data_IF_280850089125
#
_entry.id   IF_280850089125
#
_cell.length_a   1.000
_cell.length_b   1.000
_cell.length_c   1.000
_cell.angle_alpha   90.00
_cell.angle_beta   90.00
_cell.angle_gamma   90.00
#
_symmetry.space_group_name_H-M   'P 1'
#
loop_
_entity.id
_entity.type
_entity.pdbx_description
1 polymer ?
#
# COMPACT_ATOMS: atom_id res chain seq x y z
N UNK A 1 -16.27 23.08 38.42
CA UNK A 1 -16.65 21.67 38.09
C UNK A 1 -16.24 20.85 39.36
N UNK A 2 -17.70 19.98 39.21
CA UNK A 2 -18.02 19.01 40.61
C UNK A 2 -16.99 17.93 40.34
N UNK A 3 -15.97 17.75 41.38
CA UNK A 3 -15.42 16.29 41.43
C UNK A 3 -16.00 15.02 41.40
N UNK A 4 -15.78 14.12 40.42
CA UNK A 4 -16.26 12.86 39.97
C UNK A 4 -15.87 11.95 41.21
N UNK A 5 -17.45 11.43 41.35
CA UNK A 5 -16.66 10.47 42.43
C UNK A 5 -17.28 9.20 42.44
N UNK A 6 -17.49 7.85 43.21
CA UNK A 6 -18.59 7.00 43.35
C UNK A 6 -19.79 6.97 42.70
N UNK A 7 -20.18 8.26 43.55
CA UNK A 7 -21.64 7.85 44.09
C UNK A 7 -22.37 8.71 42.42
N UNK A 8 -21.76 9.25 41.66
CA UNK A 8 -22.22 9.88 40.55
C UNK A 8 -21.78 9.64 39.34
N UNK A 9 -21.20 8.51 39.16
CA UNK A 9 -20.60 7.52 38.20
C UNK A 9 -22.02 6.09 37.61
N UNK A 10 -21.89 6.20 37.07
CA UNK A 10 -23.12 5.13 36.47
C UNK A 10 -22.75 4.44 34.92
N UNK A 11 -23.02 3.41 35.30
CA UNK A 11 -22.80 2.25 34.12
C UNK A 11 -24.13 1.68 33.58
N UNK A 12 -24.50 1.99 31.83
CA UNK A 12 -25.31 1.67 31.53
C UNK A 12 -24.41 0.18 30.54
N UNK A 13 -25.57 -0.60 30.16
CA UNK A 13 -25.12 -2.22 29.63
C UNK A 13 -24.77 -3.06 29.96
N UNK A 14 -24.30 -2.74 31.62
CA UNK A 14 -23.89 -4.15 32.50
C UNK A 14 -24.42 -3.75 33.80
N UNK A 15 -25.24 -4.89 34.48
CA UNK A 15 -25.33 -5.51 35.51
C UNK A 15 -24.98 -4.82 36.92
N UNK A 16 -24.01 -3.79 36.71
CA UNK A 16 -23.29 -3.58 38.08
C UNK A 16 -24.05 -2.36 38.69
N UNK A 17 -24.16 -2.81 39.97
CA UNK A 17 -25.08 -2.14 41.08
C UNK A 17 -23.97 -0.91 41.57
N UNK A 18 -22.79 -1.28 41.98
CA UNK A 18 -21.76 -0.65 42.49
C UNK A 18 -20.51 -0.67 42.01
N UNK A 19 -19.89 0.41 41.78
CA UNK A 19 -18.40 0.32 40.75
C UNK A 19 -17.31 0.26 42.80
N UNK A 20 -16.58 -1.03 42.28
CA UNK A 20 -15.12 -1.05 43.11
C UNK A 20 -14.52 -0.64 42.35
N UNK A 21 -13.99 -1.20 41.19
CA UNK A 21 -12.51 -0.12 40.67
C UNK A 21 -12.81 0.06 38.98
N UNK A 22 -12.40 1.12 39.27
CA UNK A 22 -12.65 2.16 37.61
C UNK A 22 -11.32 2.31 37.01
N UNK A 23 -10.96 2.38 35.67
CA UNK A 23 -9.42 2.72 35.37
C UNK A 23 -9.79 3.10 33.85
N UNK A 24 -9.99 4.65 33.44
CA UNK A 24 -10.27 4.89 31.51
C UNK A 24 -8.98 5.15 32.18
N UNK A 25 -8.54 4.95 29.88
CA UNK A 25 -7.47 5.11 29.39
C UNK A 25 -7.55 5.59 28.09
N UNK A 26 -6.62 6.48 27.54
CA UNK A 26 -7.00 6.77 26.28
C UNK A 26 -5.23 7.89 25.83
N UNK A 27 -4.77 7.42 25.01
CA UNK A 27 -3.56 7.42 24.20
C UNK A 27 -3.53 8.08 23.15
N UNK A 28 -2.77 9.20 22.40
CA UNK A 28 -2.71 9.19 20.89
C UNK A 28 -1.95 8.24 20.54
N UNK A 29 -2.58 7.85 19.45
CA UNK A 29 -2.15 6.04 18.43
C UNK A 29 -2.45 5.36 19.28
N UNK A 30 -3.61 5.29 20.07
CA UNK A 30 -4.25 4.04 20.68
C UNK A 30 -5.79 4.23 20.62
N UNK A 31 -6.59 3.34 20.31
CA UNK A 31 -8.20 3.73 20.83
C UNK A 31 -8.92 3.98 21.52
N UNK A 32 -8.01 3.78 23.45
CA UNK A 32 -8.95 4.06 24.28
C UNK A 32 -9.21 2.38 25.03
N UNK A 33 -9.02 2.34 26.26
CA UNK A 33 -9.72 1.30 26.86
C UNK A 33 -10.41 1.58 28.43
N UNK A 34 -11.10 0.53 28.98
CA UNK A 34 -11.45 0.69 30.76
C UNK A 34 -10.97 -0.93 30.65
N UNK A 35 -11.00 -0.55 32.46
CA UNK A 35 -11.12 -1.80 33.49
C UNK A 35 -11.69 -0.91 34.33
N UNK A 36 -13.00 -2.21 34.40
CA UNK A 36 -13.90 -1.98 35.32
C UNK A 36 -14.20 -3.18 36.11
N UNK A 37 -14.93 -2.57 37.27
CA UNK A 37 -15.05 -4.45 38.11
C UNK A 37 -16.26 -3.34 39.03
N UNK A 38 -17.10 -4.15 39.57
CA UNK A 38 -18.69 -3.61 40.12
C UNK A 38 -19.27 -4.96 40.80
N UNK A 39 -19.90 -4.73 41.65
CA UNK A 39 -20.93 -5.93 42.94
C UNK A 39 -21.97 -5.74 41.78
N UNK A 40 -22.63 -7.16 41.34
CA UNK A 40 -23.81 -7.20 40.65
C UNK A 40 -24.60 -8.68 41.74
N UNK A 41 -25.68 -8.32 40.84
CA UNK A 41 -26.41 -9.83 41.56
C UNK A 41 -26.03 -10.95 41.02
N UNK A 42 -25.62 -11.90 41.42
CA UNK A 42 -24.74 -13.29 41.20
C UNK A 42 -25.57 -13.73 39.70
N UNK A 43 -27.31 -13.79 40.12
CA UNK A 43 -27.73 -14.79 38.83
C UNK A 43 -27.85 -13.88 37.34
N UNK A 44 -27.53 -12.20 37.83
CA UNK A 44 -27.36 -11.23 36.69
C UNK A 44 -26.38 -10.96 36.25
N UNK A 45 -25.34 -11.33 37.36
CA UNK A 45 -23.87 -11.62 36.53
C UNK A 45 -23.06 -12.77 35.69
N UNK A 46 -24.24 -14.04 36.29
CA UNK A 46 -23.89 -15.12 35.02
C UNK A 46 -24.15 -14.85 34.08
N UNK A 47 -25.86 -14.90 33.88
CA UNK A 47 -26.24 -14.81 32.52
C UNK A 47 -25.93 -13.23 31.66
N UNK A 48 -25.62 -12.40 32.68
CA UNK A 48 -24.53 -10.99 31.54
C UNK A 48 -23.46 -11.62 30.70
N UNK A 49 -22.46 -12.53 31.75
CA UNK A 49 -21.43 -12.66 31.59
C UNK A 49 -20.91 -14.13 30.57
N UNK A 50 -22.20 -14.96 30.48
CA UNK A 50 -22.60 -15.64 29.62
C UNK A 50 -22.94 -15.63 28.13
N UNK A 51 -24.04 -14.25 27.96
CA UNK A 51 -24.11 -13.47 26.62
C UNK A 51 -22.62 -12.20 25.93
N UNK A 52 -22.79 -11.95 27.27
CA UNK A 52 -21.66 -10.16 26.53
C UNK A 52 -21.03 -11.20 25.32
N UNK A 53 -20.71 -10.21 24.33
CA UNK A 53 -19.52 -10.44 23.04
C UNK A 53 -19.27 -9.29 22.70
N UNK A 54 -18.69 -8.93 21.61
CA UNK A 54 -17.90 -8.06 21.02
C UNK A 54 -18.96 -6.95 20.33
N UNK A 55 -20.05 -7.03 20.61
CA UNK A 55 -21.60 -6.19 19.87
C UNK A 55 -22.01 -5.49 21.43
N UNK A 56 -21.61 -6.21 22.23
CA UNK A 56 -22.05 -5.36 24.01
C UNK A 56 -21.43 -4.14 24.56
N UNK A 57 -22.10 -2.71 24.12
CA UNK A 57 -22.22 -2.11 24.53
C UNK A 57 -21.99 -1.36 25.72
N UNK A 58 -20.80 -0.50 26.61
CA UNK A 58 -21.02 -0.53 27.44
C UNK A 58 -20.81 0.93 27.63
N UNK A 59 -21.66 1.71 28.41
CA UNK A 59 -21.39 3.47 28.78
C UNK A 59 -20.80 3.72 29.87
N UNK A 60 -19.80 4.32 30.23
CA UNK A 60 -19.48 4.93 31.77
C UNK A 60 -20.19 6.35 31.51
N UNK A 61 -20.71 6.87 32.53
CA UNK A 61 -21.15 8.00 32.11
C UNK A 61 -21.26 9.00 33.71
N UNK A 62 -21.28 10.16 33.88
CA UNK A 62 -21.28 10.90 35.47
C UNK A 62 -22.43 11.50 35.12
N UNK A 63 -22.72 12.00 36.33
CA UNK A 63 -24.12 13.11 37.02
C UNK A 63 -23.36 14.24 37.77
N UNK A 64 -21.77 14.56 37.70
CA UNK A 64 -21.18 15.40 38.39
C UNK A 64 -21.58 16.48 37.47
N UNK A 65 -21.91 17.82 37.90
CA UNK A 65 -22.05 18.91 37.08
C UNK A 65 -20.67 19.91 36.54
N UNK A 66 -20.76 20.13 35.32
CA UNK A 66 -20.20 20.67 34.54
C UNK A 66 -18.91 19.81 34.17
N UNK A 67 -18.95 18.03 34.51
CA UNK A 67 -18.25 17.20 33.45
C UNK A 67 -19.02 17.02 32.37
N UNK A 68 -18.33 16.05 31.26
CA UNK A 68 -18.82 15.64 30.41
C UNK A 68 -19.42 14.34 30.82
N UNK A 69 -20.81 14.65 30.30
CA UNK A 69 -21.92 13.71 30.39
C UNK A 69 -21.63 11.89 30.43
N UNK A 70 -20.72 11.62 29.65
CA UNK A 70 -20.20 10.52 28.68
C UNK A 70 -18.39 10.71 29.05
N UNK A 71 -17.79 9.54 29.71
CA UNK A 71 -16.76 9.28 30.30
C UNK A 71 -15.89 8.15 29.25
N UNK A 72 -16.37 7.14 28.75
CA UNK A 72 -16.36 6.13 27.91
C UNK A 72 -17.26 5.55 27.54
N UNK A 73 -17.21 5.27 25.98
CA UNK A 73 -18.39 4.34 25.10
C UNK A 73 -17.56 3.58 24.74
N UNK A 74 -17.66 1.95 25.02
CA UNK A 74 -17.15 0.95 23.84
C UNK A 74 -17.69 -0.24 24.31
N UNK A 75 -16.87 -1.23 23.80
CA UNK A 75 -17.03 -2.64 23.66
C UNK A 75 -16.67 -4.08 24.54
N UNK A 76 -17.14 -4.79 25.18
CA UNK A 76 -16.60 -5.88 25.51
C UNK A 76 -15.43 -6.51 24.78
N UNK A 77 -14.35 -6.28 25.50
CA UNK A 77 -13.27 -7.36 25.29
C UNK A 77 -13.19 -8.35 25.94
N UNK A 78 -13.40 -8.49 27.46
CA UNK A 78 -13.49 -9.55 27.99
C UNK A 78 -14.38 -9.46 29.29
N UNK A 79 -15.25 -10.53 29.40
CA UNK A 79 -15.78 -10.38 30.73
C UNK A 79 -15.29 -11.55 31.44
N UNK A 80 -15.35 -11.39 32.86
CA UNK A 80 -14.96 -12.48 33.92
C UNK A 80 -15.37 -12.26 35.45
N UNK A 81 -16.39 -13.07 35.60
CA UNK A 81 -17.26 -13.18 37.52
C UNK A 81 -16.52 -14.16 38.32
N UNK A 82 -16.02 -13.25 39.36
CA UNK A 82 -15.80 -14.20 40.61
C UNK A 82 -17.06 -13.78 41.50
N UNK A 83 -17.33 -15.18 41.93
CA UNK A 83 -18.71 -15.31 42.70
C UNK A 83 -17.98 -15.39 44.43
N UNK A 84 -18.44 -15.19 45.34
CA UNK A 84 -18.40 -15.75 47.02
C UNK A 84 -20.05 -16.11 47.15
N UNK A 85 -19.62 -16.60 48.64
CA UNK A 85 -20.97 -17.11 49.13
C UNK A 85 -22.06 -15.66 49.55
N UNK A 86 -21.47 -14.23 48.94
CA UNK A 86 -22.00 -13.12 49.82
C UNK A 86 -22.12 -12.30 48.59
N UNK A 87 -21.68 -11.66 47.56
CA UNK A 87 -21.77 -11.38 46.36
C UNK A 87 -21.02 -11.54 45.17
N UNK A 88 -21.23 -11.57 44.70
CA UNK A 88 -19.91 -11.23 42.86
C UNK A 88 -19.80 -10.37 42.30
N UNK A 89 -18.71 -10.30 41.94
CA UNK A 89 -17.78 -9.29 41.03
C UNK A 89 -18.05 -9.06 40.02
N UNK A 90 -18.43 -8.82 38.84
CA UNK A 90 -18.34 -8.87 37.42
C UNK A 90 -17.04 -7.74 37.25
N UNK A 91 -15.52 -8.07 36.49
CA UNK A 91 -14.90 -7.79 35.58
C UNK A 91 -15.02 -7.44 34.64
N UNK A 92 -14.71 -6.63 33.67
CA UNK A 92 -14.72 -6.22 32.41
C UNK A 92 -13.47 -5.36 32.04
N UNK A 93 -13.06 -5.87 30.79
CA UNK A 93 -11.93 -4.91 29.81
C UNK A 93 -12.51 -4.61 28.70
N UNK A 94 -12.89 -3.24 28.39
CA UNK A 94 -13.61 -2.46 27.32
C UNK A 94 -12.53 -1.88 26.53
N UNK A 95 -12.86 -1.71 25.24
CA UNK A 95 -12.41 -0.90 24.23
C UNK A 95 -13.03 -0.02 23.89
N UNK A 96 -12.72 1.14 22.96
CA UNK A 96 -13.64 2.19 22.56
C UNK A 96 -14.32 1.57 21.01
N UNK A 97 -15.17 1.93 20.87
CA UNK A 97 -15.85 1.68 19.19
C UNK A 97 -14.28 1.48 18.05
N UNK A 98 -13.50 2.68 18.23
CA UNK A 98 -12.59 2.22 17.14
C UNK A 98 -11.51 1.13 17.15
N UNK A 99 -11.69 0.13 18.24
CA UNK A 99 -11.06 -1.06 18.15
C UNK A 99 -11.69 -1.95 17.18
N UNK A 100 -13.14 -1.95 16.82
CA UNK A 100 -13.30 -2.80 15.74
C UNK A 100 -12.99 -2.21 14.43
N UNK A 101 -11.98 -1.05 13.90
CA UNK A 101 -11.54 -0.93 13.01
C UNK A 101 -10.16 -1.68 12.59
N UNK A 102 -9.36 -2.27 13.80
CA UNK A 102 -8.70 -2.76 14.13
C UNK A 102 -8.79 -4.61 14.23
N UNK A 103 -9.80 -4.90 13.30
CA UNK A 103 -9.90 -6.57 13.33
C UNK A 103 -9.64 -7.32 11.95
N UNK A 104 -10.56 -7.06 11.38
CA UNK A 104 -9.93 -7.37 10.02
C UNK A 104 -8.76 -6.89 8.81
N UNK A 105 -7.60 -7.84 8.46
CA UNK A 105 -6.61 -7.40 7.49
C UNK A 105 -7.53 -7.24 6.18
N UNK A 106 -7.38 -6.25 5.59
CA UNK A 106 -7.84 -5.88 3.85
C UNK A 106 -6.35 -5.83 2.84
N UNK A 107 -6.74 -5.88 1.98
CA UNK A 107 -5.86 -5.72 0.58
C UNK A 107 -6.58 -4.85 -0.64
N UNK A 108 -6.19 -3.74 -0.80
CA UNK A 108 -5.93 -2.86 -1.59
C UNK A 108 -5.11 -1.65 -1.94
N UNK A 109 -5.16 -1.60 -3.51
CA UNK A 109 -4.03 -0.19 -3.97
C UNK A 109 -5.00 1.01 -4.09
N UNK A 110 -4.36 2.46 -4.08
CA UNK A 110 -4.71 3.21 -4.39
C UNK A 110 -3.78 4.17 -5.59
N UNK A 111 -4.01 4.10 -6.98
CA UNK A 111 -2.94 4.17 -8.15
C UNK A 111 -3.79 6.02 -8.16
N UNK A 112 -4.84 6.59 -8.50
CA UNK A 112 -4.75 7.82 -8.46
C UNK A 112 -3.66 8.36 -7.96
N UNK A 113 -2.61 8.95 -7.90
CA UNK A 113 -1.67 10.10 -7.27
C UNK A 113 -2.05 11.34 -7.02
N UNK A 114 -3.61 11.60 -7.91
CA UNK A 114 -3.82 12.89 -7.45
C UNK A 114 -4.99 12.69 -6.01
N UNK A 115 -5.46 11.74 -5.64
CA UNK A 115 -6.07 11.85 -4.75
C UNK A 115 -5.67 11.93 -2.94
N UNK A 116 -6.27 12.10 -2.37
CA UNK A 116 -5.29 13.17 -0.82
C UNK A 116 -5.88 11.93 0.05
N UNK A 117 -4.82 12.42 1.15
CA UNK A 117 -4.59 11.05 2.20
C UNK A 117 -5.95 10.63 3.06
N UNK A 118 -6.81 12.20 3.17
CA UNK A 118 -8.20 11.82 3.56
C UNK A 118 -9.15 10.84 2.73
N UNK A 119 -8.67 11.19 1.24
CA UNK A 119 -9.76 10.27 0.55
C UNK A 119 -9.25 9.07 0.74
N UNK A 120 -7.69 8.92 0.69
CA UNK A 120 -7.54 7.25 1.11
C UNK A 120 -7.68 6.56 2.08
N UNK A 121 -7.48 7.37 3.23
CA UNK A 121 -8.22 7.13 4.35
C UNK A 121 -9.74 6.41 4.63
N UNK A 122 -10.49 7.48 4.23
CA UNK A 122 -11.91 7.38 3.75
C UNK A 122 -12.59 6.49 3.28
N UNK A 123 -11.59 6.24 1.91
CA UNK A 123 -11.66 4.83 1.23
C UNK A 123 -11.70 3.17 2.21
N UNK A 124 -10.23 3.45 2.70
CA UNK A 124 -9.91 2.33 3.81
C UNK A 124 -11.01 2.15 4.73
N UNK A 125 -11.42 2.78 5.50
CA UNK A 125 -12.72 3.02 6.72
C UNK A 125 -13.84 2.58 6.02
N UNK A 126 -14.55 2.50 4.88
CA UNK A 126 -15.05 1.60 4.09
C UNK A 126 -16.32 2.62 4.65
N UNK A 127 -16.83 3.53 5.37
CA UNK A 127 -17.84 3.99 5.93
C UNK A 127 -18.11 3.28 7.65
N UNK A 128 -17.16 2.76 7.85
CA UNK A 128 -17.15 2.42 9.23
C UNK A 128 -16.76 3.14 10.34
N UNK A 129 -15.95 4.55 10.04
CA UNK A 129 -16.05 5.45 11.06
C UNK A 129 -16.07 6.41 10.47
N UNK A 130 -15.78 7.73 11.08
CA UNK A 130 -15.58 9.23 10.72
C UNK A 130 -14.32 9.98 11.12
N UNK A 131 -13.84 10.58 9.62
CA UNK A 131 -12.41 10.98 9.82
C UNK A 131 -12.30 12.58 9.74
N UNK A 132 -10.99 13.25 10.48
CA UNK A 132 -11.43 14.21 11.05
C UNK A 132 -9.63 15.20 10.30
N UNK A 133 -8.97 15.55 9.66
CA UNK A 133 -7.96 15.75 9.46
C UNK A 133 -8.08 17.31 10.37
N UNK A 134 -7.02 17.22 10.96
CA UNK A 134 -6.36 18.78 12.00
C UNK A 134 -5.15 18.79 11.64
N UNK A 135 -4.72 18.30 9.73
CA UNK A 135 -3.30 18.33 9.65
C UNK A 135 -3.78 19.47 8.10
N UNK A 136 -2.97 20.11 7.49
CA UNK A 136 -2.94 20.81 6.05
C UNK A 136 -3.00 18.94 5.05
N UNK A 137 -4.05 18.81 4.38
CA UNK A 137 -3.84 17.35 3.50
C UNK A 137 -3.60 17.87 2.49
N UNK A 138 -2.86 16.46 1.58
CA UNK A 138 -2.27 16.63 0.25
C UNK A 138 -2.17 15.48 -0.16
N UNK A 139 -2.63 15.60 -1.63
CA UNK A 139 -2.07 14.35 -2.57
C UNK A 139 -0.93 13.68 -2.28
N UNK A 140 -1.17 12.32 -2.54
CA UNK A 140 -0.47 11.15 -2.36
C UNK A 140 0.71 11.23 -2.85
N UNK A 141 0.56 12.10 -4.31
CA UNK A 141 2.03 11.60 -5.19
C UNK A 141 2.28 10.52 -5.91
N UNK A 142 1.79 9.33 -5.50
CA UNK A 142 2.71 7.94 -4.91
C UNK A 142 1.47 7.04 -5.26
N UNK A 143 1.93 5.59 -5.40
CA UNK A 143 1.40 4.72 -5.18
C UNK A 143 1.32 4.28 -3.52
N UNK A 144 0.02 3.81 -3.25
CA UNK A 144 -0.17 3.90 -1.79
C UNK A 144 -0.74 2.32 -2.00
N UNK A 145 -0.46 1.41 -0.88
CA UNK A 145 -0.82 -0.38 -0.65
C UNK A 145 -1.52 -0.30 0.52
N UNK A 146 -2.36 -0.71 0.82
CA UNK A 146 -2.90 -1.29 1.97
C UNK A 146 -2.78 -2.97 1.73
N UNK A 147 -1.68 -3.85 2.29
CA UNK A 147 -1.60 -5.32 2.10
C UNK A 147 -1.63 -5.77 3.44
N UNK A 148 -2.24 -6.62 3.90
CA UNK A 148 -2.22 -7.15 5.62
C UNK A 148 -2.41 -5.87 6.40
N UNK A 149 -2.97 -4.91 6.72
CA UNK A 149 -3.07 -4.36 7.26
C UNK A 149 -4.55 -4.09 7.62
N UNK A 150 -5.29 -3.66 9.12
CA UNK A 150 -6.24 -3.26 9.33
C UNK A 150 -6.80 -2.43 8.62
N UNK A 151 -7.87 -1.38 8.77
CA UNK A 151 -8.24 -0.46 8.71
C UNK A 151 -7.82 0.81 9.73
N UNK A 152 -7.48 0.31 10.91
CA UNK A 152 -6.96 1.35 11.80
C UNK A 152 -5.02 1.58 11.47
N UNK A 153 -4.80 0.22 11.45
CA UNK A 153 -3.49 0.22 10.94
C UNK A 153 -2.89 1.23 9.64
N UNK A 154 -4.11 1.04 8.89
CA UNK A 154 -3.65 1.98 7.70
C UNK A 154 -3.69 2.83 7.90
N UNK A 155 -5.16 3.82 8.47
CA UNK A 155 -5.01 5.29 8.95
C UNK A 155 -3.97 5.30 9.78
N UNK A 156 -3.53 5.09 10.61
CA UNK A 156 -2.67 5.05 11.60
C UNK A 156 -1.18 5.29 10.67
N UNK A 157 -0.81 4.30 9.69
CA UNK A 157 0.35 4.79 9.10
C UNK A 157 0.22 5.96 8.01
N UNK A 158 -0.90 6.13 7.51
CA UNK A 158 -1.26 7.44 6.88
C UNK A 158 -1.01 8.63 7.51
N UNK A 159 -1.47 8.51 8.89
CA UNK A 159 -0.95 9.67 9.70
C UNK A 159 0.37 9.96 9.85
N UNK A 160 1.32 8.94 9.72
CA UNK A 160 2.81 9.30 9.68
C UNK A 160 3.05 9.81 8.96
N UNK A 161 2.53 10.17 7.68
CA UNK A 161 3.03 10.72 7.00
C UNK A 161 2.87 12.38 6.52
N UNK A 162 2.34 12.73 7.55
CA UNK A 162 2.03 14.13 7.93
C UNK A 162 3.48 14.54 9.23
N UNK A 163 3.44 13.53 10.33
CA UNK A 163 4.50 13.14 11.43
C UNK A 163 3.51 13.48 12.68
N UNK A 164 2.45 13.40 12.18
CA UNK A 164 0.73 13.68 13.36
C UNK A 164 0.12 12.48 13.45
N UNK A 165 0.01 12.24 14.85
CA UNK A 165 -1.08 11.19 15.89
C UNK A 165 -2.29 10.81 14.89
N UNK A 166 -2.86 9.53 14.66
CA UNK A 166 -3.99 8.93 14.80
C UNK A 166 -4.92 9.48 16.35
N UNK A 167 -5.74 9.99 16.62
CA UNK A 167 -6.32 10.19 17.81
C UNK A 167 -7.78 9.57 17.74
N UNK A 168 -8.49 8.33 18.14
CA UNK A 168 -9.80 8.08 18.73
C UNK A 168 -10.51 8.62 19.43
N UNK A 169 -11.32 9.43 19.67
CA UNK A 169 -12.94 9.57 20.45
C UNK A 169 -13.44 7.89 21.14
N UNK A 170 -13.03 8.43 22.43
CA UNK A 170 -14.05 7.07 23.67
C UNK A 170 -15.23 7.77 23.99
N UNK A 171 -16.10 8.55 23.45
CA UNK A 171 -17.26 9.26 23.83
C UNK A 171 -18.28 8.80 22.97
N UNK A 172 -18.06 8.23 21.76
CA UNK A 172 -18.88 8.02 20.27
C UNK A 172 -18.79 6.49 20.36
N UNK A 173 -20.30 5.84 19.87
CA UNK A 173 -20.94 4.94 19.37
C UNK A 173 -20.27 4.59 18.08
N UNK A 174 -19.90 5.47 17.15
CA UNK A 174 -19.39 5.18 16.02
C UNK A 174 -18.35 5.54 15.83
N UNK A 175 -16.95 5.08 15.73
CA UNK A 175 -15.97 5.64 15.49
C UNK A 175 -15.28 6.74 15.08
N UNK A 176 -14.73 7.75 15.61
CA UNK A 176 -14.51 9.03 15.19
C UNK A 176 -12.97 9.18 15.22
N UNK A 177 -11.68 9.14 14.12
CA UNK A 177 -10.95 9.61 13.99
C UNK A 177 -10.43 10.72 13.80
N UNK A 178 -9.32 10.99 14.41
CA UNK A 178 -8.57 12.71 14.06
C UNK A 178 -7.61 12.45 13.37
N UNK A 179 -6.95 12.74 12.11
CA UNK A 179 -5.48 13.12 12.55
C UNK A 179 -5.04 14.38 12.52
N UNK A 180 -3.93 14.18 13.67
CA UNK A 180 -3.73 15.24 14.57
C UNK A 180 -4.35 15.32 15.70
N UNK A 181 -3.77 16.83 16.32
CA UNK A 181 -4.29 17.03 17.52
C UNK A 181 -6.23 17.17 17.50
N UNK A 182 -6.73 16.78 18.01
CA UNK A 182 -8.28 17.09 18.48
C UNK A 182 -8.33 18.17 19.28
N UNK A 183 -9.54 19.01 18.23
CA UNK A 183 -9.88 20.08 18.66
C UNK A 183 -11.10 20.19 19.41
N UNK A 184 -10.88 20.09 21.05
CA UNK A 184 -12.50 19.64 21.81
C UNK A 184 -13.01 21.12 22.24
N UNK A 185 -12.07 22.36 22.20
CA UNK A 185 -12.73 23.70 22.48
C UNK A 185 -12.20 23.50 24.50
N UNK A 186 -12.10 22.36 24.81
CA UNK A 186 -12.04 22.92 26.19
C UNK A 186 -10.61 23.33 26.76
N UNK A 187 -11.04 23.89 27.91
CA UNK A 187 -9.58 24.98 28.50
C UNK A 187 -9.66 24.15 30.04
N UNK A 188 -8.56 23.99 30.08
CA UNK A 188 -9.00 23.37 32.11
C UNK A 188 -7.69 24.60 32.75
N UNK A 189 -7.98 25.52 33.14
CA UNK A 189 -6.87 25.87 34.30
C UNK A 189 -6.43 25.21 35.76
N UNK A 190 -5.90 24.65 36.04
CA UNK A 190 -5.33 23.76 37.05
C UNK A 190 -4.01 24.48 37.30
N UNK A 191 -4.65 24.66 39.19
CA UNK A 191 -3.89 25.46 40.15
C UNK A 191 -3.42 24.42 41.17
N UNK A 192 -2.71 24.91 41.84
CA UNK A 192 -1.86 23.93 43.06
C UNK A 192 -2.25 22.16 42.61
N UNK A 193 -1.37 22.18 41.75
CA UNK A 193 -1.35 20.81 40.82
C UNK A 193 -0.20 20.28 41.60
N UNK A 194 0.75 19.20 41.39
CA UNK A 194 1.86 18.27 41.49
C UNK A 194 2.24 17.85 39.98
N UNK A 195 3.18 18.60 39.91
CA UNK A 195 4.02 17.95 38.12
C UNK A 195 4.64 17.86 37.81
N UNK A 196 5.34 16.81 37.03
CA UNK A 196 6.42 16.20 36.39
C UNK A 196 6.80 17.22 35.50
N UNK A 197 8.17 17.55 34.97
CA UNK A 197 8.47 18.19 33.70
C UNK A 197 10.01 17.48 33.35
N UNK A 198 9.31 16.70 32.20
CA UNK A 198 10.57 15.89 31.76
C UNK A 198 10.72 16.46 29.86
N UNK A 199 12.04 16.03 29.23
CA UNK A 199 12.43 16.38 27.81
C UNK A 199 13.26 14.63 27.52
N UNK A 200 12.84 14.40 26.22
CA UNK A 200 13.41 13.54 25.56
C UNK A 200 13.99 13.60 24.55
N UNK A 201 14.97 13.78 24.94
CA UNK A 201 16.67 14.37 23.60
C UNK A 201 16.35 13.00 22.56
N UNK A 202 16.31 11.61 23.15
CA UNK A 202 16.51 10.35 22.10
C UNK A 202 15.56 10.48 21.19
N UNK A 203 13.97 10.94 21.53
CA UNK A 203 12.49 11.29 20.82
C UNK A 203 13.28 11.98 19.58
N UNK A 204 13.51 13.59 20.41
CA UNK A 204 13.99 14.56 18.88
C UNK A 204 15.02 14.01 18.05
N UNK A 205 15.71 13.60 18.48
CA UNK A 205 17.10 12.96 17.62
C UNK A 205 16.37 12.44 16.34
N UNK A 206 15.70 11.33 16.94
CA UNK A 206 15.23 10.53 16.20
C UNK A 206 14.22 10.89 15.12
N UNK A 207 13.64 11.88 15.52
CA UNK A 207 12.19 12.78 14.65
C UNK A 207 12.83 13.29 13.60
N UNK A 208 13.67 14.42 13.90
CA UNK A 208 14.70 15.05 13.19
C UNK A 208 15.68 14.81 12.16
N UNK A 209 16.22 13.60 12.57
CA UNK A 209 17.38 12.75 11.61
C UNK A 209 16.38 11.76 10.67
N UNK A 210 14.93 11.68 10.79
CA UNK A 210 13.81 10.59 10.09
C UNK A 210 12.43 11.41 9.35
N UNK A 211 12.66 12.64 9.75
CA UNK A 211 11.21 13.55 8.56
C UNK A 211 11.71 14.23 8.30
N UNK A 212 10.94 14.97 7.38
CA UNK A 212 11.58 16.08 6.36
C UNK A 212 10.37 17.49 6.98
N UNK A 213 10.40 17.14 8.32
CA UNK A 213 9.27 18.11 9.66
C UNK A 213 10.60 18.77 10.23
N UNK A 214 10.79 20.01 9.95
CA UNK A 214 11.58 20.54 11.44
C UNK A 214 10.99 20.69 12.78
N UNK A 215 12.03 20.26 13.88
CA UNK A 215 11.09 20.17 15.10
C UNK A 215 12.34 20.72 16.01
N UNK A 216 11.77 21.44 17.35
CA UNK A 216 12.38 22.18 17.92
C UNK A 216 13.08 20.88 19.34
N UNK A 217 14.21 21.06 20.29
CA UNK A 217 14.24 20.32 21.32
C UNK A 217 13.22 20.21 22.51
N UNK A 218 12.28 21.87 22.30
CA UNK A 218 11.20 21.31 23.09
C UNK A 218 9.85 20.89 22.86
N UNK A 219 9.90 20.38 21.93
CA UNK A 219 8.58 19.80 20.98
C UNK A 219 8.75 18.41 21.48
N UNK A 220 9.60 17.80 22.27
CA UNK A 220 9.87 16.91 22.77
C UNK A 220 9.62 16.70 24.26
N UNK A 221 9.23 17.83 25.05
CA UNK A 221 9.00 17.83 26.68
C UNK A 221 8.08 17.61 27.03
N UNK A 222 7.40 17.13 27.87
CA UNK A 222 6.18 17.02 28.28
C UNK A 222 5.97 17.26 29.86
N UNK A 223 4.93 17.05 30.44
CA UNK A 223 4.23 17.10 31.37
C UNK A 223 3.24 16.14 32.06
N UNK A 224 3.55 15.09 33.13
CA UNK A 224 2.47 14.58 33.50
C UNK A 224 2.40 15.51 35.26
N UNK A 225 0.97 15.28 35.15
CA UNK A 225 0.20 15.87 36.25
C UNK A 225 -1.07 15.24 36.52
N UNK A 226 -1.35 15.13 38.07
CA UNK A 226 -2.53 14.85 38.62
C UNK A 226 -3.42 15.53 39.41
N UNK A 227 -4.70 15.18 38.91
CA UNK A 227 -5.77 16.27 38.99
C UNK A 227 -7.11 15.33 39.45
N UNK A 228 -7.96 15.97 39.85
CA UNK A 228 -9.30 15.46 40.15
C UNK A 228 -10.26 15.76 38.70
N UNK A 229 -9.67 16.66 37.73
CA UNK A 229 -10.68 16.78 36.55
C UNK A 229 -10.84 16.17 35.61
N UNK A 230 -11.92 15.35 34.94
CA UNK A 230 -11.78 14.94 33.52
C UNK A 230 -11.46 15.58 32.62
N UNK A 231 -10.50 14.90 32.09
CA UNK A 231 -9.84 15.42 30.50
C UNK A 231 -9.74 14.23 29.76
N UNK A 232 -10.10 15.00 28.14
CA UNK A 232 -9.74 14.08 27.27
C UNK A 232 -8.67 14.49 26.03
N UNK A 233 -8.45 13.74 25.42
CA UNK A 233 -7.43 14.41 24.30
C UNK A 233 -7.40 15.09 23.48
N UNK A 234 -6.39 15.90 23.67
CA UNK A 234 -6.35 17.64 23.00
C UNK A 234 -6.96 17.99 23.64
N UNK A 235 -7.55 18.34 24.99
CA UNK A 235 -7.75 19.61 25.83
C UNK A 235 -6.64 19.88 26.29
N UNK A 236 -7.05 21.46 26.30
CA UNK A 236 -6.08 22.27 26.75
C UNK A 236 -6.31 22.51 27.86
N UNK A 237 -4.87 22.67 29.04
CA UNK A 237 -4.60 22.65 30.10
C UNK A 237 -3.60 23.51 30.37
N UNK A 238 -3.74 24.58 31.38
CA UNK A 238 -3.22 25.88 31.23
C UNK A 238 -2.46 25.65 32.94
N UNK A 239 -1.40 25.36 33.07
CA UNK A 239 -0.74 25.59 34.71
C UNK A 239 0.41 26.35 34.33
N UNK A 240 1.34 26.88 35.60
CA UNK A 240 2.00 27.48 35.71
C UNK A 240 2.62 28.64 34.76
N UNK A 241 1.06 29.38 34.07
CA UNK A 241 1.82 30.25 32.88
C UNK A 241 1.99 29.36 31.73
N UNK A 242 2.15 28.05 31.46
CA UNK A 242 2.05 27.15 30.33
C UNK A 242 0.91 26.56 30.09
N UNK A 243 0.69 26.68 28.50
CA UNK A 243 -0.39 25.86 27.77
C UNK A 243 -0.15 24.79 27.27
N UNK A 244 -0.09 23.41 27.59
CA UNK A 244 -0.41 22.27 26.60
C UNK A 244 -1.70 21.32 26.31
N UNK A 245 -2.03 20.23 25.49
CA UNK A 245 -2.54 19.95 25.11
C UNK A 245 -2.27 18.06 25.50
N UNK A 246 -3.81 17.66 26.02
CA UNK A 246 -3.08 16.08 26.58
C UNK A 246 -2.82 15.58 25.66
N UNK A 247 -1.96 14.74 25.41
CA UNK A 247 -1.60 13.50 24.43
C UNK A 247 -1.89 12.12 25.04
N UNK A 248 -2.24 12.04 26.70
CA UNK A 248 -2.44 10.92 26.99
C UNK A 248 -3.26 11.21 28.54
N UNK A 249 -4.58 10.36 28.98
CA UNK A 249 -4.52 10.29 30.20
C UNK A 249 -4.65 8.96 30.73
N UNK A 250 -4.95 8.65 32.29
CA UNK A 250 -5.37 7.93 33.16
C UNK A 250 -6.50 8.05 34.22
N UNK A 251 -7.77 7.75 33.97
CA UNK A 251 -8.77 8.18 34.98
C UNK A 251 -9.17 7.30 35.89
N UNK A 252 -8.72 7.30 37.18
CA UNK A 252 -8.70 5.89 38.09
C UNK A 252 -9.51 6.08 38.97
N UNK A 253 -10.58 5.30 39.57
CA UNK A 253 -11.36 5.68 41.21
C UNK A 253 -10.73 5.32 42.23
N UNK A 254 -9.73 6.30 42.66
CA UNK A 254 -9.03 6.57 43.81
C UNK A 254 -9.29 6.85 45.21
N UNK A 255 -9.83 6.10 46.27
CA UNK A 255 -10.54 5.92 47.46
C UNK A 255 -11.95 7.39 47.43
N UNK A 256 -12.66 6.86 46.32
CA UNK A 256 -13.76 6.98 45.74
C UNK A 256 -13.89 8.36 44.89
N UNK A 257 -12.94 8.45 44.66
CA UNK A 257 -12.27 10.24 43.80
C UNK A 257 -12.59 9.90 42.50
N UNK A 258 -12.60 10.17 41.13
CA UNK A 258 -11.85 9.72 39.95
C UNK A 258 -11.14 10.80 40.22
N UNK A 259 -9.45 10.46 39.80
CA UNK A 259 -8.46 11.09 39.39
C UNK A 259 -7.84 10.53 38.55
N UNK A 260 -7.32 11.87 37.64
CA UNK A 260 -6.91 11.78 36.37
C UNK A 260 -4.90 11.82 35.96
N UNK A 261 -4.40 11.17 35.67
CA UNK A 261 -2.88 11.48 35.38
C UNK A 261 -2.72 11.99 34.18
N UNK A 262 -2.36 12.74 33.76
CA UNK A 262 -1.98 13.32 32.66
C UNK A 262 -0.86 13.36 31.91
N UNK A 263 -0.71 12.67 30.82
CA UNK A 263 0.87 13.38 30.26
C UNK A 263 0.43 14.30 28.96
N UNK A 264 0.56 15.92 29.27
CA UNK A 264 0.58 16.82 28.22
C UNK A 264 1.64 17.50 27.26
N UNK A 265 1.60 17.64 26.07
CA UNK A 265 3.08 18.52 25.34
C UNK A 265 2.13 20.09 24.96
N UNK A 266 3.19 20.44 24.33
CA UNK A 266 2.76 21.83 23.31
C UNK A 266 2.04 20.67 22.08
N UNK A 267 1.33 21.87 21.25
CA UNK A 267 0.65 21.05 19.79
C UNK A 267 2.01 20.48 19.08
N UNK A 268 2.82 20.93 19.00
CA UNK A 268 3.92 20.57 17.98
C UNK A 268 4.31 19.13 18.97
N UNK A 269 4.35 18.98 19.59
CA UNK A 269 5.09 17.96 20.36
C UNK A 269 4.00 16.67 19.97
N UNK A 270 2.71 16.46 19.51
CA UNK A 270 1.99 15.41 18.83
C UNK A 270 2.26 15.20 17.79
N UNK A 271 3.70 14.65 17.81
CA UNK A 271 4.63 13.84 16.64
C UNK A 271 4.35 12.31 16.53
N UNK A 272 4.69 11.91 15.83
CA UNK A 272 4.82 10.50 15.23
C UNK A 272 5.64 10.14 14.03
N UNK A 273 6.70 9.09 14.42
CA UNK A 273 7.68 8.58 13.45
C UNK A 273 6.92 7.79 11.90
N UNK A 274 7.34 8.57 11.09
CA UNK A 274 6.62 8.00 9.88
C UNK A 274 7.08 6.36 9.80
N UNK A 275 6.17 6.12 9.06
CA UNK A 275 5.69 4.44 9.32
C UNK A 275 5.89 3.81 8.14
N UNK A 276 6.43 3.13 7.58
CA UNK A 276 6.94 2.30 6.09
C UNK A 276 6.40 1.52 6.03
N UNK A 277 5.65 1.00 4.48
CA UNK A 277 4.81 -0.02 4.68
C UNK A 277 5.51 -1.54 4.38
N UNK A 278 6.28 -2.14 6.19
CA UNK A 278 6.64 -3.49 5.61
C UNK A 278 5.92 -4.34 5.45
N UNK A 279 4.97 -4.36 5.35
CA UNK A 279 4.17 -5.51 4.64
C UNK A 279 4.58 -5.87 2.94
N UNK A 280 5.24 -4.75 2.64
CA UNK A 280 5.04 -5.17 0.87
C UNK A 280 6.53 -5.58 0.73
N UNK A 281 7.35 -5.03 1.66
CA UNK A 281 8.90 -5.09 1.50
C UNK A 281 9.24 -6.27 1.35
N UNK A 282 9.99 -6.57 -0.18
CA UNK A 282 10.80 -7.74 -0.96
C UNK A 282 9.44 -8.60 -1.42
N UNK A 283 8.11 -8.33 -1.66
CA UNK A 283 7.19 -8.92 -2.28
C UNK A 283 7.53 -8.63 -3.47
N UNK A 284 6.03 -9.65 -4.35
CA UNK A 284 6.05 -9.54 -5.38
C UNK A 284 4.51 -10.01 -5.58
N UNK A 285 3.79 -9.26 -6.71
CA UNK A 285 2.44 -9.63 -7.08
C UNK A 285 2.37 -9.35 -8.32
N UNK A 286 0.74 -10.40 -8.83
CA UNK A 286 0.71 -10.60 -9.86
C UNK A 286 -0.28 -9.11 -10.74
N UNK A 287 0.26 -8.86 -11.70
CA UNK A 287 -0.58 -7.60 -12.36
C UNK A 287 -0.77 -7.91 -13.75
N UNK A 288 -2.17 -7.39 -14.21
CA UNK A 288 -2.44 -7.39 -15.55
C UNK A 288 -2.54 -5.96 -16.00
N UNK A 289 -1.37 -5.83 -17.30
CA UNK A 289 -1.22 -4.71 -17.77
C UNK A 289 -2.54 -3.71 -18.72
N UNK A 290 -2.56 -2.57 -18.55
CA UNK A 290 -4.03 -2.28 -18.77
C UNK A 290 -3.48 -0.49 -19.41
N UNK A 291 -2.29 -0.36 -19.63
CA UNK A 291 -1.64 0.17 -20.51
C UNK A 291 -0.42 0.27 -20.54
N UNK A 292 0.26 0.62 -22.10
CA UNK A 292 1.37 0.62 -22.03
C UNK A 292 1.83 1.74 -22.85
N UNK A 293 2.89 3.15 -22.49
CA UNK A 293 3.52 3.98 -22.43
C UNK A 293 5.04 3.82 -22.46
N UNK A 294 6.04 4.17 -23.65
CA UNK A 294 7.20 4.01 -23.69
C UNK A 294 8.02 2.64 -23.31
N UNK A 295 8.56 3.28 -21.63
CA UNK A 295 9.24 1.83 -20.81
C UNK A 295 8.42 1.92 -19.34
N UNK A 296 7.16 2.53 -19.66
CA UNK A 296 6.52 1.92 -18.49
C UNK A 296 5.11 1.42 -18.56
N UNK A 297 4.24 1.01 -17.94
CA UNK A 297 3.37 0.57 -17.69
C UNK A 297 1.89 0.65 -17.01
N UNK A 298 1.01 1.03 -16.74
CA UNK A 298 -0.16 1.20 -15.98
C UNK A 298 -0.52 -0.62 -15.89
N UNK A 299 -1.23 -1.30 -14.78
CA UNK A 299 -1.60 -2.19 -14.24
C UNK A 299 -2.49 -2.73 -13.24
N UNK A 300 -3.19 -3.32 -13.17
CA UNK A 300 -4.56 -4.24 -12.14
C UNK A 300 -3.20 -4.83 -11.33
N UNK A 301 -3.42 -4.93 -10.05
CA UNK A 301 -2.91 -5.64 -9.23
C UNK A 301 -3.68 -6.75 -8.82
N UNK A 302 -3.92 -7.68 -9.28
CA UNK A 302 -4.40 -8.77 -9.55
C UNK A 302 -4.96 -9.01 -7.76
N UNK A 303 -3.56 -9.83 -7.38
CA UNK A 303 -3.24 -10.05 -6.24
C UNK A 303 -3.72 -9.44 -5.04
N UNK A 304 -4.25 -8.02 -5.18
CA UNK A 304 -4.83 -6.72 -3.99
C UNK A 304 -5.99 -6.46 -4.45
N UNK A 305 -6.18 -5.78 -5.43
CA UNK A 305 -7.20 -5.14 -5.99
C UNK A 305 -8.48 -6.15 -6.57
N UNK A 306 -9.65 -6.64 -6.06
CA UNK A 306 -11.02 -7.41 -7.11
C UNK A 306 -11.02 -6.37 -8.17
N UNK A 307 -11.34 -5.26 -8.17
CA UNK A 307 -11.33 -4.43 -9.54
C UNK A 307 -10.14 -3.11 -9.80
N UNK A 308 -10.22 -3.05 -10.99
CA UNK A 308 -9.26 -2.13 -11.66
C UNK A 308 -9.46 -0.71 -10.99
N UNK A 309 -9.29 0.18 -10.61
CA UNK A 309 -9.82 1.40 -10.55
C UNK A 309 -9.36 2.31 -12.08
N UNK A 310 -9.92 2.50 -12.62
CA UNK A 310 -10.21 3.20 -13.90
C UNK A 310 -9.62 4.47 -13.92
N UNK A 311 -9.75 5.13 -12.69
CA UNK A 311 -9.09 6.78 -12.67
C UNK A 311 -7.96 6.40 -12.35
N UNK A 312 -7.07 5.70 -12.11
CA UNK A 312 -5.64 5.42 -11.32
C UNK A 312 -5.01 6.18 -12.75
N UNK A 313 -3.85 7.12 -12.54
CA UNK A 313 -3.14 7.79 -13.38
C UNK A 313 -1.27 7.49 -12.86
N UNK A 314 -0.76 6.09 -11.90
CA UNK A 314 -0.04 5.46 -12.13
C UNK A 314 0.99 4.91 -13.02
N UNK A 315 1.54 5.37 -13.67
CA UNK A 315 2.77 4.61 -14.06
C UNK A 315 4.26 4.22 -13.45
N UNK A 316 4.16 3.11 -13.43
CA UNK A 316 5.07 2.00 -13.05
C UNK A 316 6.42 2.19 -14.30
N UNK A 317 7.26 2.24 -13.73
CA UNK A 317 8.70 1.46 -14.64
C UNK A 317 9.10 -0.12 -15.25
N UNK A 318 8.84 -0.27 -16.52
CA UNK A 318 9.27 -1.91 -16.81
C UNK A 318 10.77 -2.10 -16.77
N UNK A 319 11.13 -2.95 -16.10
CA UNK A 319 12.24 -3.40 -16.44
C UNK A 319 12.72 -4.60 -17.34
N UNK A 320 13.67 -4.27 -17.73
CA UNK A 320 13.95 -5.11 -19.31
C UNK A 320 14.98 -6.38 -18.74
N UNK A 321 15.58 -7.37 -18.89
CA UNK A 321 16.84 -8.35 -18.83
C UNK A 321 18.40 -6.87 -19.33
N UNK A 322 17.96 -6.09 -20.63
CA UNK A 322 19.28 -5.67 -20.66
C UNK A 322 19.15 -4.29 -21.11
N UNK A 323 19.45 -3.20 -20.67
CA UNK A 323 19.76 -1.80 -21.45
C UNK A 323 20.83 -1.14 -20.85
N UNK A 324 21.22 -0.31 -21.80
CA UNK A 324 22.33 0.91 -22.12
C UNK A 324 21.87 2.23 -21.77
N UNK A 325 22.52 2.76 -21.52
CA UNK A 325 22.14 4.84 -21.50
C UNK A 325 22.40 5.50 -23.13
N UNK A 326 23.14 4.42 -24.04
CA UNK A 326 23.70 4.79 -25.28
C UNK A 326 22.22 3.70 -26.25
N UNK A 327 20.77 3.18 -25.51
CA UNK A 327 20.02 2.91 -26.27
C UNK A 327 19.78 1.07 -26.60
N UNK A 328 20.88 0.90 -26.59
CA UNK A 328 20.97 -0.74 -26.54
C UNK A 328 20.66 -1.55 -25.73
N UNK A 329 20.11 -2.60 -25.85
CA UNK A 329 19.35 -3.40 -25.00
C UNK A 329 17.77 -4.48 -25.56
N UNK A 330 17.25 -4.62 -24.77
CA UNK A 330 16.15 -5.58 -25.18
C UNK A 330 15.37 -4.57 -24.83
N UNK A 331 14.59 -3.74 -25.77
CA UNK A 331 12.94 -3.36 -25.87
C UNK A 331 12.20 -4.31 -25.88
N UNK A 332 11.50 -4.51 -25.13
CA UNK A 332 10.20 -5.63 -25.21
C UNK A 332 9.05 -5.41 -24.11
N UNK A 333 8.34 -4.74 -24.22
CA UNK A 333 7.00 -3.99 -23.90
C UNK A 333 6.21 -5.26 -23.77
N UNK A 334 5.46 -5.37 -22.85
CA UNK A 334 4.46 -6.12 -22.69
C UNK A 334 3.16 -5.95 -23.37
N UNK A 335 2.01 -6.00 -23.76
CA UNK A 335 0.83 -5.76 -24.00
C UNK A 335 -0.42 -5.84 -23.28
N UNK A 336 -1.38 -4.55 -23.64
CA UNK A 336 -2.56 -5.05 -22.93
C UNK A 336 -3.32 -6.15 -22.63
N UNK A 337 -3.36 -6.31 -21.44
CA UNK A 337 -3.99 -8.19 -20.78
C UNK A 337 -2.55 -8.75 -20.70
N UNK A 338 -1.68 -8.57 -20.89
CA UNK A 338 -0.11 -9.66 -20.52
C UNK A 338 -0.31 -9.54 -18.54
N UNK A 339 -0.27 -10.21 -18.33
CA UNK A 339 0.45 -10.76 -16.76
C UNK A 339 2.22 -10.13 -16.55
N UNK A 340 1.80 -9.46 -15.57
CA UNK A 340 3.45 -8.94 -15.08
C UNK A 340 3.47 -9.25 -13.63
N UNK A 341 4.82 -8.77 -12.95
CA UNK A 341 5.30 -9.04 -12.16
C UNK A 341 5.57 -8.12 -11.32
N UNK A 342 4.66 -7.21 -10.38
CA UNK A 342 4.88 -6.26 -9.78
C UNK A 342 5.79 -6.34 -8.23
N UNK A 343 7.26 -6.03 -8.77
CA UNK A 343 8.03 -5.65 -7.45
C UNK A 343 8.18 -4.66 -6.17
N UNK A 344 8.39 -5.29 -5.24
CA UNK A 344 7.97 -3.81 -4.10
C UNK A 344 10.12 -4.28 -3.48
N UNK A 345 10.97 -3.73 -3.64
CA UNK A 345 12.16 -4.07 -3.13
C UNK A 345 12.56 -3.43 -1.94
N UNK A 346 11.85 -2.63 -1.74
CA UNK A 346 12.01 -1.90 -0.02
C UNK A 346 10.70 -1.78 0.57
N UNK A 347 10.48 -1.01 1.62
CA UNK A 347 9.08 -0.81 2.11
C UNK A 347 8.69 0.60 2.12
N UNK A 348 9.35 1.41 0.55
CA UNK A 348 9.08 2.76 0.18
C UNK A 348 8.16 1.97 -0.91
N UNK A 349 6.94 2.52 -1.16
CA UNK A 349 5.91 2.64 -2.36
C UNK A 349 6.49 2.74 -3.51
N UNK A 350 7.41 3.94 -3.80
CA UNK A 350 7.32 4.87 -4.38
C UNK A 350 8.87 4.03 -5.74
N UNK A 351 9.19 3.03 -4.77
CA UNK A 351 10.35 1.96 -5.67
C UNK A 351 9.76 0.84 -6.59
N UNK A 352 8.56 0.72 -6.50
CA UNK A 352 7.95 -0.40 -6.78
C UNK A 352 8.46 -0.35 -8.47
N UNK A 353 8.22 -1.35 -9.35
CA UNK A 353 8.67 -1.60 -10.82
C UNK A 353 7.80 -2.91 -11.41
N UNK A 354 7.29 -2.93 -12.58
CA UNK A 354 7.53 -4.12 -13.17
C UNK A 354 8.40 -4.96 -13.76
N UNK A 355 8.39 -5.79 -13.54
CA UNK A 355 9.34 -6.85 -14.22
C UNK A 355 8.55 -8.08 -14.87
N UNK A 356 9.23 -8.88 -15.94
CA UNK A 356 9.17 -10.41 -16.41
C UNK A 356 7.54 -10.57 -16.48
N UNK A 357 7.09 -10.96 -17.48
CA UNK A 357 5.76 -11.37 -18.29
C UNK A 357 5.86 -12.91 -17.69
N UNK A 358 4.17 -13.46 -17.36
CA UNK A 358 4.23 -14.49 -16.89
C UNK A 358 3.09 -15.31 -18.45
N UNK A 359 4.27 -16.19 -18.67
CA UNK A 359 4.10 -17.31 -19.93
C UNK A 359 2.60 -18.16 -19.64
N UNK A 360 1.29 -17.50 -20.38
CA UNK A 360 0.22 -17.74 -20.04
C UNK A 360 -0.04 -18.84 -21.53
N UNK A 361 0.85 -18.95 -22.05
CA UNK A 361 0.80 -20.04 -23.64
C UNK A 361 2.14 -20.75 -24.05
N UNK A 362 2.27 -21.59 -23.17
CA UNK A 362 3.63 -22.12 -23.21
C UNK A 362 3.45 -23.11 -24.45
N UNK A 363 4.56 -23.65 -24.92
CA UNK A 363 4.97 -24.19 -26.11
C UNK A 363 5.09 -26.06 -26.06
N UNK A 364 4.74 -26.58 -27.24
CA UNK A 364 4.45 -28.45 -26.20
C UNK A 364 5.77 -28.74 -25.94
N UNK A 365 6.35 -28.58 -26.52
CA UNK A 365 7.93 -28.86 -25.87
C UNK A 365 8.88 -27.62 -25.66
N UNK A 366 9.40 -27.57 -24.18
CA UNK A 366 10.15 -27.21 -23.09
C UNK A 366 11.13 -26.92 -23.81
N UNK A 367 12.15 -27.27 -25.06
CA UNK A 367 13.34 -27.17 -25.37
C UNK A 367 13.56 -26.49 -26.52
N UNK A 368 12.35 -26.30 -27.26
CA UNK A 368 11.59 -24.95 -28.32
C UNK A 368 11.99 -23.57 -27.54
N UNK A 369 12.81 -23.07 -28.30
CA UNK A 369 12.69 -21.40 -27.30
C UNK A 369 12.19 -20.25 -29.13
N UNK A 370 11.41 -19.46 -28.63
CA UNK A 370 10.92 -18.39 -29.37
C UNK A 370 11.21 -17.28 -28.96
N UNK A 371 10.89 -16.51 -29.72
CA UNK A 371 10.87 -14.82 -29.38
C UNK A 371 10.08 -13.97 -31.11
N UNK A 372 8.59 -14.16 -30.32
CA UNK A 372 7.83 -14.00 -31.47
C UNK A 372 7.26 -12.33 -31.31
N UNK A 373 7.10 -11.71 -31.88
CA UNK A 373 6.07 -10.64 -32.11
C UNK A 373 4.40 -10.88 -32.02
N UNK A 374 3.24 -9.99 -31.69
CA UNK A 374 1.88 -10.04 -31.66
C UNK A 374 1.83 -10.33 -33.26
N UNK A 375 2.37 -9.68 -33.92
CA UNK A 375 2.20 -9.45 -35.56
C UNK A 375 2.79 -10.55 -36.29
N UNK A 376 3.16 -11.81 -35.25
CA UNK A 376 3.50 -12.94 -35.86
C UNK A 376 5.15 -13.19 -36.70
N UNK A 377 5.48 -12.33 -36.08
CA UNK A 377 7.25 -12.26 -36.41
C UNK A 377 7.86 -13.58 -35.47
N UNK A 378 8.46 -14.19 -35.91
CA UNK A 378 9.25 -14.70 -35.26
C UNK A 378 10.41 -15.32 -35.39
N UNK A 379 11.71 -15.60 -34.19
CA UNK A 379 12.91 -16.51 -34.18
C UNK A 379 12.85 -17.44 -33.74
N UNK A 380 12.55 -18.63 -34.13
CA UNK A 380 12.44 -20.42 -33.67
C UNK A 380 13.92 -20.87 -33.35
N UNK A 381 14.02 -21.37 -32.31
CA UNK A 381 14.54 -22.53 -32.07
C UNK A 381 14.40 -23.80 -31.84
N UNK A 382 14.81 -24.56 -32.26
CA UNK A 382 14.38 -25.92 -32.14
C UNK A 382 15.34 -27.10 -32.03
N UNK A 383 15.27 -28.35 -31.83
CA UNK A 383 17.09 -29.13 -31.98
C UNK A 383 17.57 -29.48 -33.69
N UNK A 384 16.23 -29.37 -34.39
CA UNK A 384 16.59 -29.26 -35.98
C UNK A 384 16.76 -28.12 -36.65
N UNK A 385 17.18 -26.92 -35.57
CA UNK A 385 17.29 -25.79 -36.44
C UNK A 385 16.79 -24.82 -35.89
N UNK A 386 16.93 -23.38 -36.48
CA UNK A 386 16.46 -22.10 -36.42
C UNK A 386 16.22 -21.70 -37.58
N UNK A 387 14.50 -20.81 -37.07
CA UNK A 387 13.61 -20.63 -37.89
C UNK A 387 13.51 -18.98 -38.15
N UNK A 388 13.37 -18.16 -38.60
CA UNK A 388 12.85 -16.55 -38.65
C UNK A 388 11.89 -16.36 -40.07
N UNK A 389 11.44 -16.16 -39.34
CA UNK A 389 9.80 -15.98 -39.80
C UNK A 389 8.84 -14.66 -40.12
N UNK A 390 8.75 -14.19 -41.42
CA UNK A 390 7.88 -13.07 -41.40
C UNK A 390 6.52 -12.41 -41.52
N UNK A 391 6.25 -14.11 -42.43
CA UNK A 391 5.30 -14.26 -42.66
C UNK A 391 4.93 -15.90 -43.32
N UNK A 392 4.20 -17.18 -42.31
CA UNK A 392 4.15 -18.32 -42.26
C UNK A 392 3.91 -18.50 -44.12
N UNK A 393 4.60 -19.28 -44.37
CA UNK A 393 4.89 -20.43 -45.75
C UNK A 393 5.88 -19.18 -46.85
N UNK A 394 6.10 -17.98 -46.84
CA UNK A 394 5.61 -16.63 -47.48
C UNK A 394 7.01 -16.24 -47.35
N UNK A 395 7.36 -15.49 -46.36
CA UNK A 395 8.88 -14.86 -46.31
C UNK A 395 9.50 -15.48 -44.90
N UNK A 396 10.85 -16.41 -45.09
CA UNK A 396 11.18 -16.80 -44.28
C UNK A 396 12.82 -16.96 -44.77
N UNK A 397 13.33 -17.04 -43.42
CA UNK A 397 15.27 -17.75 -43.42
C UNK A 397 15.58 -18.90 -42.88
N UNK A 398 15.02 -20.66 -43.52
CA UNK A 398 15.31 -21.79 -42.35
C UNK A 398 16.73 -22.07 -42.39
N UNK A 399 17.74 -22.48 -41.14
CA UNK A 399 18.77 -22.98 -41.15
C UNK A 399 18.67 -24.10 -40.45
N UNK A 400 18.58 -25.51 -41.02
CA UNK A 400 18.53 -26.88 -40.83
C UNK A 400 19.16 -27.67 -41.17
N UNK A 401 19.92 -28.49 -40.13
CA UNK A 401 20.89 -29.36 -39.51
C UNK A 401 20.45 -30.85 -40.81
N UNK A 402 19.44 -31.12 -41.48
CA UNK A 402 19.09 -31.90 -42.35
C UNK A 402 19.11 -31.66 -43.66
N UNK A 403 18.58 -30.37 -43.82
CA UNK A 403 17.85 -29.58 -45.48
C UNK A 403 18.92 -28.45 -45.83
N UNK A 404 19.66 -28.09 -44.73
CA UNK A 404 20.80 -26.77 -45.05
C UNK A 404 19.87 -25.66 -44.90
N UNK A 405 20.54 -24.53 -45.77
CA UNK A 405 19.67 -23.26 -45.66
C UNK A 405 18.56 -22.91 -46.75
N UNK A 406 17.23 -22.40 -46.21
CA UNK A 406 16.46 -21.97 -47.09
C UNK A 406 16.16 -20.69 -46.75
N UNK A 407 15.80 -19.42 -48.22
CA UNK A 407 15.33 -18.60 -48.27
C UNK A 407 14.39 -18.47 -48.68
N UNK A 408 13.23 -18.22 -48.23
CA UNK A 408 12.22 -18.00 -49.37
C UNK A 408 11.37 -16.48 -49.38
N UNK A 409 10.83 -16.00 -50.19
CA UNK A 409 10.13 -14.64 -50.27
C UNK A 409 8.95 -14.84 -51.32
N UNK A 410 7.74 -14.16 -51.23
CA UNK A 410 6.50 -14.17 -52.02
C UNK A 410 6.55 -12.56 -52.75
N UNK A 411 7.63 -11.86 -52.49
CA UNK A 411 8.09 -10.17 -52.97
C UNK A 411 9.56 -10.77 -53.33
N UNK A 412 10.47 -9.47 -53.88
CA UNK A 412 11.71 -9.52 -54.04
C UNK A 412 12.50 -9.98 -53.06
N UNK A 413 14.01 -10.43 -53.62
CA UNK A 413 15.10 -10.61 -53.18
C UNK A 413 16.01 -9.96 -53.19
N UNK A 414 16.63 -9.05 -52.94
CA UNK A 414 17.61 -8.35 -53.23
C UNK A 414 19.33 -8.77 -52.20
N UNK A 415 20.05 -9.02 -52.60
CA UNK A 415 21.67 -9.54 -52.22
C UNK A 415 22.22 -8.36 -53.20
N UNK A 416 23.25 -7.58 -52.05
CA UNK A 416 23.89 -6.15 -52.62
C UNK A 416 24.99 -6.05 -51.70
N UNK A 417 26.21 -5.99 -52.30
CA UNK A 417 27.73 -5.44 -51.71
C UNK A 417 28.22 -4.54 -52.06
N UNK A 418 28.72 -3.83 -51.61
CA UNK A 418 29.87 -2.49 -51.86
C UNK A 418 31.34 -3.45 -52.49
N UNK A 419 31.28 -4.55 -51.92
CA UNK A 419 32.54 -5.01 -52.42
C UNK A 419 32.07 -6.66 -53.47
N UNK A 420 32.56 -7.95 -52.88
CA UNK A 420 32.19 -8.48 -54.02
C UNK A 420 30.92 -9.60 -53.24
N UNK A 421 30.41 -10.39 -54.27
CA UNK A 421 29.15 -11.66 -53.75
C UNK A 421 30.02 -12.39 -54.39
N UNK A 422 29.95 -13.56 -54.01
CA UNK A 422 31.25 -14.42 -54.38
C UNK A 422 29.70 -15.82 -54.44
N UNK A 423 29.36 -16.88 -55.68
CA UNK A 423 28.71 -17.50 -55.49
C UNK A 423 29.50 -19.12 -55.37
N UNK A 424 29.54 -20.26 -54.73
CA UNK A 424 30.46 -21.04 -54.77
C UNK A 424 29.52 -22.92 -54.31
N UNK A 425 29.85 -23.28 -55.39
CA UNK A 425 29.17 -24.96 -55.41
C UNK A 425 29.79 -25.73 -55.39
N UNK A 426 29.93 -27.04 -54.88
CA UNK A 426 31.43 -28.12 -54.94
C UNK A 426 29.93 -28.61 -56.20
N UNK A 427 29.82 -28.86 -56.49
CA UNK A 427 28.92 -29.99 -57.20
C UNK A 427 28.05 -28.98 -58.63
N UNK A 428 26.47 -28.40 -58.18
CA UNK A 428 26.13 -27.93 -59.16
C UNK A 428 25.21 -26.53 -58.36
N UNK A 429 25.48 -25.22 -59.34
CA UNK A 429 25.15 -23.88 -59.14
C UNK A 429 24.01 -23.83 -60.32
N UNK A 430 22.57 -23.99 -59.58
CA UNK A 430 21.60 -23.63 -60.33
C UNK A 430 20.86 -22.30 -60.46
N UNK A 431 20.78 -21.93 -61.50
CA UNK A 431 20.31 -20.44 -61.70
C UNK A 431 19.05 -20.33 -62.48
N UNK A 432 17.68 -20.24 -62.23
CA UNK A 432 16.32 -20.12 -63.10
C UNK A 432 15.91 -19.40 -62.96
N UNK A 433 15.14 -19.02 -63.99
CA UNK A 433 13.70 -17.87 -63.97
C UNK A 433 12.57 -17.81 -64.62
N UNK A 434 11.17 -18.36 -64.65
CA UNK A 434 10.54 -18.05 -65.60
C UNK A 434 10.07 -17.27 -66.84
N UNK A 435 10.94 -15.62 -66.77
CA UNK A 435 11.03 -15.05 -67.58
C UNK A 435 12.40 -15.06 -68.24
N UNK A 436 13.52 -14.24 -67.18
CA UNK A 436 14.58 -13.73 -68.14
C UNK A 436 15.70 -14.12 -66.54
N UNK A 437 16.86 -14.13 -67.04
CA UNK A 437 18.03 -14.29 -66.55
C UNK A 437 18.76 -13.04 -67.03
N UNK A 438 19.21 -12.21 -66.20
CA UNK A 438 20.15 -10.55 -67.01
C UNK A 438 21.72 -11.18 -66.07
N UNK A 439 22.56 -10.73 -66.78
CA UNK A 439 23.87 -10.81 -65.73
C UNK A 439 24.84 -10.19 -67.10
N UNK A 440 25.19 -8.58 -66.21
CA UNK A 440 25.58 -7.50 -66.85
C UNK A 440 26.47 -7.06 -65.96
N UNK A 441 27.56 -6.45 -66.81
CA UNK A 441 28.55 -5.46 -65.95
C UNK A 441 29.03 -4.31 -67.42
N UNK A 442 28.71 -2.82 -66.78
CA UNK A 442 28.52 -1.90 -67.46
C UNK A 442 28.10 -1.94 -68.81
N UNK A 443 28.48 -2.01 -70.28
CA UNK A 443 27.90 -2.33 -71.55
C UNK A 443 27.51 -3.37 -71.71
N UNK A 444 27.97 -4.50 -71.13
CA UNK A 444 28.14 -5.94 -71.49
C UNK A 444 27.55 -6.48 -70.64
N UNK A 445 26.48 -7.84 -71.35
CA UNK A 445 25.35 -8.53 -70.52
C UNK A 445 25.25 -9.86 -71.32
N UNK A 446 24.73 -10.58 -70.58
CA UNK A 446 24.01 -11.97 -70.98
C UNK A 446 22.66 -11.78 -70.83
N UNK A 447 21.77 -11.90 -71.54
CA UNK A 447 20.43 -11.94 -71.61
C UNK A 447 19.71 -13.04 -71.98
N UNK A 448 19.10 -14.11 -71.11
CA UNK A 448 18.40 -15.52 -71.45
C UNK A 448 17.04 -15.10 -71.27
N UNK A 449 15.99 -15.56 -71.78
CA UNK A 449 14.30 -15.14 -72.15
C UNK A 449 14.14 -17.15 -72.45
N UNK A 450 12.77 -17.47 -72.51
CA UNK A 450 12.76 -18.18 -73.02
C UNK A 450 12.61 -18.60 -74.54
N UNK A 451 12.61 -17.59 -75.31
CA UNK A 451 12.89 -17.40 -76.93
C UNK A 451 14.08 -17.14 -77.21
N UNK A 452 15.12 -16.71 -76.80
CA UNK A 452 16.62 -16.70 -77.04
C UNK A 452 17.70 -16.64 -75.94
N UNK A 453 19.29 -16.05 -76.22
CA UNK A 453 19.92 -16.28 -75.64
C UNK A 453 21.30 -15.21 -76.30
N UNK A 454 21.13 -13.83 -75.86
CA UNK A 454 21.34 -12.73 -76.56
C UNK A 454 23.11 -12.48 -75.60
N UNK A 455 24.08 -12.05 -76.53
CA UNK A 455 25.18 -11.84 -75.92
C UNK A 455 24.90 -10.18 -76.27
N UNK A 456 25.28 -9.02 -75.40
CA UNK A 456 26.06 -7.80 -75.69
C UNK A 456 27.02 -7.09 -75.47
N UNK A 457 28.41 -6.84 -76.15
CA UNK A 457 29.30 -6.73 -75.83
C UNK A 457 29.80 -6.03 -76.84
N UNK A 458 31.13 -4.89 -76.95
CA UNK A 458 31.89 -4.61 -77.73
C UNK A 458 32.84 -5.85 -78.41
N UNK A 459 33.31 -7.01 -77.75
CA UNK A 459 33.88 -7.97 -79.01
C UNK A 459 33.14 -8.91 -77.62
N UNK A 460 32.98 -10.21 -78.94
CA UNK A 460 32.27 -11.49 -77.96
C UNK A 460 33.53 -12.17 -78.54
N UNK A 461 34.22 -13.33 -77.68
CA UNK A 461 34.76 -14.47 -78.45
C UNK A 461 34.62 -15.84 -77.40
N UNK A 462 34.35 -16.13 -78.44
CA UNK A 462 33.82 -17.97 -78.76
C UNK A 462 34.78 -18.76 -78.84
N UNK A 463 35.57 -19.36 -78.12
CA UNK A 463 37.10 -20.59 -78.16
C UNK A 463 36.16 -22.13 -77.92
#
# INVERSE_FOLDING_TARGET
METITYLNLKVDGAPIKKITSLTITNAANTYGMVQLSGEVEPAEGESFAGRADENTCITIRTEASGQPPVLFMGIVESVSLSKTSEYALLNLILRAEASKLNTKKEHRSFQNTGSTYEEVINKALGGKAGLQMNVSDKSTGRLIVQYNETAWEFALRMASEFGAPLCANVETQIPQLTVGVPETGNTYQLSDVEYDFGSNGNAYEKMQSNSSNSYMQEDFSGTGISTDQYVMLGDTITYGGQTQQVQQFSSTLENGILRTSISAAVKTGFTQALQPNAQVSGKMFLGEVKAVEKDKVQVHLVDIDDEYDSGGNLWLPYSTAYSSNDGSGFYCMPQEGDSVRVFFPSDNEKDAFCASSVNVSPLDDPKHKKWRSPAGKEILFTEKGIFITCSEQRIYINLEDENGISICADKDINICSNNNILLYAQNTLQVQSENKILLSTGCSYIDITKESIQLGAKNVVIK
#
